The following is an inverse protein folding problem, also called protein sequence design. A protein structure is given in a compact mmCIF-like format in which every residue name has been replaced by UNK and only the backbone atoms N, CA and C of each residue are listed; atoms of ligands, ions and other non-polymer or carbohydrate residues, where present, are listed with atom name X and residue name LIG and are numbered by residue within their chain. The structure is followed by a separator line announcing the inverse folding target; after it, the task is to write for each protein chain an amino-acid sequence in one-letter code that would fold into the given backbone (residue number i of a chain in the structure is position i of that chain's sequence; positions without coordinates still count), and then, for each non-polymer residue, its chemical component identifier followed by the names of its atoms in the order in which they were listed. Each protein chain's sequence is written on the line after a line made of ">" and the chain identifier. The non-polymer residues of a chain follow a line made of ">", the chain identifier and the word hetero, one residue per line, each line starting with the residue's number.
data_IF_155571924137
#
_entry.id   IF_155571924137
#
_cell.length_a   1.000
_cell.length_b   1.000
_cell.length_c   1.000
_cell.angle_alpha   90.00
_cell.angle_beta   90.00
_cell.angle_gamma   90.00
#
_symmetry.space_group_name_H-M   'P 1'
#
loop_
_entity.id
_entity.type
_entity.pdbx_description
1 polymer ?
#
# COMPACT_ATOMS: atom_id res chain seq x y z
N UNK A 1 59.42 -39.82 -51.67
CA UNK A 1 59.33 -40.96 -51.25
C UNK A 1 59.60 -40.53 -49.65
N UNK A 2 58.58 -40.33 -49.01
CA UNK A 2 57.30 -40.33 -48.98
C UNK A 2 56.78 -39.14 -47.51
N UNK A 3 56.08 -38.03 -48.16
CA UNK A 3 54.57 -37.95 -47.99
C UNK A 3 54.09 -38.15 -46.77
N UNK A 4 54.03 -37.38 -45.85
CA UNK A 4 51.93 -36.43 -45.99
C UNK A 4 52.41 -35.22 -44.97
N UNK A 5 52.29 -34.18 -45.36
CA UNK A 5 51.01 -33.65 -45.72
C UNK A 5 50.14 -33.29 -44.39
N UNK A 6 49.59 -32.29 -43.88
CA UNK A 6 49.38 -30.67 -44.41
C UNK A 6 49.31 -29.80 -43.34
N UNK A 7 49.92 -28.59 -43.38
CA UNK A 7 48.97 -27.39 -43.24
C UNK A 7 48.49 -27.03 -41.59
N UNK A 8 48.38 -25.97 -40.86
CA UNK A 8 48.30 -24.76 -41.34
C UNK A 8 48.74 -23.89 -40.01
N UNK A 9 49.52 -22.72 -40.01
CA UNK A 9 49.67 -21.19 -39.62
C UNK A 9 49.31 -21.15 -38.40
N UNK A 10 50.20 -20.38 -37.21
CA UNK A 10 51.46 -19.97 -37.45
C UNK A 10 50.72 -18.13 -37.40
N UNK A 11 50.86 -17.33 -36.29
CA UNK A 11 51.37 -15.85 -36.13
C UNK A 11 50.18 -15.08 -35.71
N UNK A 12 50.21 -13.83 -34.79
CA UNK A 12 50.36 -12.86 -34.98
C UNK A 12 50.58 -12.05 -33.30
N UNK A 13 50.90 -11.05 -33.00
CA UNK A 13 51.63 -10.49 -31.87
C UNK A 13 50.74 -9.37 -32.18
N UNK A 14 50.64 -8.72 -30.59
CA UNK A 14 50.10 -7.42 -30.50
C UNK A 14 49.06 -6.42 -30.77
N UNK A 15 48.32 -6.33 -29.87
CA UNK A 15 47.95 -4.93 -29.31
C UNK A 15 47.28 -4.29 -28.41
N UNK A 16 47.79 -3.70 -27.63
CA UNK A 16 47.08 -3.05 -26.04
C UNK A 16 45.67 -2.87 -26.36
N UNK A 17 44.73 -3.04 -26.00
CA UNK A 17 42.95 -2.80 -25.83
C UNK A 17 43.17 -1.80 -24.36
N UNK A 18 42.59 -0.43 -24.38
CA UNK A 18 42.77 0.10 -23.26
C UNK A 18 42.03 -0.14 -22.15
N UNK A 19 42.07 -0.08 -20.75
CA UNK A 19 41.15 0.03 -19.38
C UNK A 19 40.28 0.44 -19.67
N UNK A 20 39.22 -0.76 -19.61
CA UNK A 20 37.63 -0.55 -19.59
C UNK A 20 37.47 -0.36 -17.89
N UNK A 21 37.61 1.46 -17.76
CA UNK A 21 37.10 1.91 -16.55
C UNK A 21 36.26 0.95 -15.63
N UNK A 22 36.27 0.53 -14.91
CA UNK A 22 35.98 -0.27 -13.48
C UNK A 22 34.83 0.51 -13.53
N UNK A 23 33.24 0.40 -14.13
CA UNK A 23 31.97 0.68 -13.39
C UNK A 23 31.58 0.40 -12.10
N UNK A 24 32.44 1.67 -11.65
CA UNK A 24 31.80 1.69 -9.80
C UNK A 24 30.34 1.40 -9.44
N UNK A 25 30.55 0.30 -9.22
CA UNK A 25 29.48 -0.85 -8.78
C UNK A 25 28.68 0.20 -7.79
N UNK A 26 27.56 0.71 -7.79
CA UNK A 26 26.73 1.81 -7.02
C UNK A 26 27.03 0.84 -5.90
N UNK A 27 26.92 1.27 -4.32
CA UNK A 27 26.43 0.30 -3.34
C UNK A 27 25.19 0.02 -3.21
N UNK A 28 24.93 -1.57 -3.17
CA UNK A 28 23.64 -2.00 -3.34
C UNK A 28 23.63 -1.67 -1.57
N UNK A 29 22.36 -1.08 -1.98
CA UNK A 29 21.72 0.19 -0.78
C UNK A 29 21.01 -1.47 0.42
N UNK A 30 21.83 -2.21 1.30
CA UNK A 30 21.33 -3.02 2.02
C UNK A 30 20.38 -2.57 2.41
N UNK A 31 19.33 -3.50 2.49
CA UNK A 31 17.71 -3.71 2.83
C UNK A 31 17.81 -3.75 4.38
N UNK A 32 16.76 -3.40 5.27
CA UNK A 32 16.86 -3.46 6.33
C UNK A 32 17.01 -4.40 6.87
N UNK A 33 16.18 -5.55 6.11
CA UNK A 33 16.49 -6.88 6.51
C UNK A 33 18.04 -7.78 6.24
N UNK A 34 18.85 -7.67 5.30
CA UNK A 34 20.07 -7.53 5.16
C UNK A 34 20.69 -7.12 6.44
N UNK A 35 20.71 -6.08 6.85
CA UNK A 35 21.25 -5.37 8.09
C UNK A 35 21.18 -5.99 9.25
N UNK A 36 20.01 -6.75 9.69
CA UNK A 36 19.73 -7.74 10.80
C UNK A 36 20.25 -9.00 10.73
N UNK A 37 20.11 -9.33 9.29
CA UNK A 37 20.78 -10.57 9.35
C UNK A 37 21.96 -10.47 9.60
N UNK A 38 23.21 -9.27 9.22
CA UNK A 38 24.57 -9.21 9.43
C UNK A 38 24.59 -9.19 10.81
N UNK A 39 23.62 -8.25 11.61
CA UNK A 39 24.11 -8.22 13.62
C UNK A 39 23.33 -9.35 14.25
N UNK A 40 22.36 -9.93 13.66
CA UNK A 40 21.91 -11.24 14.82
C UNK A 40 22.37 -12.73 14.03
N UNK A 41 23.63 -12.91 12.51
CA UNK A 41 23.72 -13.74 12.45
C UNK A 41 22.65 -15.25 12.14
N UNK A 42 21.63 -14.50 11.94
CA UNK A 42 20.41 -15.61 12.17
C UNK A 42 19.86 -15.84 10.27
N UNK A 43 19.71 -17.19 10.25
CA UNK A 43 19.71 -17.93 8.54
C UNK A 43 18.55 -17.00 8.01
N UNK A 44 18.58 -17.08 6.58
CA UNK A 44 18.00 -16.09 6.18
C UNK A 44 15.83 -16.22 5.98
N UNK A 45 16.17 -18.27 6.38
CA UNK A 45 14.91 -18.65 6.33
C UNK A 45 14.17 -18.28 7.71
N UNK A 46 14.87 -18.47 8.71
CA UNK A 46 14.42 -18.04 10.13
C UNK A 46 13.58 -16.67 10.19
N UNK A 47 14.51 -15.74 9.30
CA UNK A 47 14.15 -14.42 9.55
C UNK A 47 12.31 -13.99 8.81
N UNK A 48 12.39 -15.20 7.64
CA UNK A 48 11.43 -14.75 6.55
C UNK A 48 10.05 -15.47 7.85
N UNK A 49 10.30 -16.57 8.78
CA UNK A 49 9.22 -16.95 9.49
C UNK A 49 9.16 -16.25 10.81
N UNK A 50 9.82 -15.26 11.08
CA UNK A 50 9.74 -14.16 12.35
C UNK A 50 9.04 -13.29 11.40
N UNK A 51 9.72 -12.88 10.75
CA UNK A 51 8.55 -11.37 10.08
C UNK A 51 7.21 -11.77 9.65
N UNK A 52 7.12 -13.20 9.35
CA UNK A 52 5.88 -13.52 9.14
C UNK A 52 4.98 -13.92 10.42
N UNK A 53 5.16 -14.02 11.39
CA UNK A 53 4.64 -14.01 12.82
C UNK A 53 4.75 -12.43 13.19
N UNK A 54 5.38 -11.74 13.16
CA UNK A 54 5.46 -10.24 13.51
C UNK A 54 4.58 -9.41 12.87
N UNK A 55 4.19 -9.84 11.47
CA UNK A 55 3.01 -9.51 10.62
C UNK A 55 1.51 -9.68 11.20
N UNK A 56 1.80 -10.93 11.49
CA UNK A 56 0.36 -11.31 12.21
C UNK A 56 -0.15 -10.18 13.19
N UNK A 57 1.07 -9.78 14.36
CA UNK A 57 0.76 -9.38 15.39
C UNK A 57 0.98 -7.91 14.93
N UNK A 58 1.20 -7.77 14.36
CA UNK A 58 1.65 -5.92 13.63
C UNK A 58 -0.35 -5.59 13.22
N UNK A 59 -1.09 -6.79 12.42
CA UNK A 59 -1.92 -6.80 12.01
C UNK A 59 -3.04 -6.42 13.06
N UNK A 60 -2.87 -7.49 13.99
CA UNK A 60 -4.14 -7.89 14.87
C UNK A 60 -3.90 -6.28 15.68
N UNK A 61 -2.56 -6.44 16.77
CA UNK A 61 -2.50 -4.72 17.68
C UNK A 61 -3.14 -3.67 16.58
N UNK A 62 -2.57 -3.28 15.21
CA UNK A 62 -3.59 -2.50 14.96
C UNK A 62 -4.86 -1.97 14.66
N UNK A 63 -5.58 -3.57 14.44
CA UNK A 63 -6.70 -3.37 14.00
C UNK A 63 -7.23 -3.71 15.54
N UNK A 64 -6.68 -3.95 16.46
CA UNK A 64 -7.27 -3.92 17.76
C UNK A 64 -7.49 -2.01 18.06
N UNK A 65 -6.35 -1.34 18.07
CA UNK A 65 -6.57 -0.19 18.15
C UNK A 65 -7.23 0.79 17.04
N UNK A 66 -7.10 0.36 15.83
CA UNK A 66 -7.85 1.36 15.06
C UNK A 66 -8.92 0.47 14.11
N UNK A 67 -9.85 -0.15 15.01
CA UNK A 67 -10.87 -0.76 14.12
C UNK A 67 -11.54 0.30 13.03
N UNK A 68 -11.82 1.68 13.34
CA UNK A 68 -12.63 2.16 12.68
C UNK A 68 -12.16 2.46 11.23
N UNK A 69 -10.76 2.40 11.55
CA UNK A 69 -9.82 2.54 9.58
C UNK A 69 -10.63 1.44 8.75
N UNK A 70 -11.03 0.46 9.44
CA UNK A 70 -11.18 -0.74 8.74
C UNK A 70 -13.00 -0.80 8.59
N UNK A 71 -13.36 -0.12 9.22
CA UNK A 71 -15.04 0.60 8.40
C UNK A 71 -15.67 0.47 7.23
N UNK A 72 -16.45 -0.28 6.22
CA UNK A 72 -16.56 -0.42 4.86
C UNK A 72 -15.03 -0.36 3.96
N UNK A 73 -14.30 -1.46 4.74
CA UNK A 73 -13.03 -1.62 3.97
C UNK A 73 -13.07 -3.19 4.22
N UNK A 74 -14.06 -3.55 3.58
CA UNK A 74 -14.47 -5.23 3.46
C UNK A 74 -13.03 -6.24 2.75
N UNK A 75 -12.99 -5.65 1.72
CA UNK A 75 -12.02 -6.14 0.77
C UNK A 75 -10.63 -6.12 1.20
N UNK A 76 -9.86 -5.21 2.27
CA UNK A 76 -8.43 -5.21 3.02
C UNK A 76 -9.06 -6.05 3.68
N UNK A 77 -10.05 -5.76 4.49
CA UNK A 77 -9.96 -6.96 5.60
C UNK A 77 -9.68 -8.53 5.42
N UNK A 78 -10.27 -8.64 4.22
CA UNK A 78 -10.59 -10.04 3.71
C UNK A 78 -9.17 -10.46 3.06
N UNK A 79 -8.13 -9.54 2.60
CA UNK A 79 -7.00 -9.62 1.92
C UNK A 79 -6.07 -9.72 3.15
N UNK A 80 -5.90 -9.34 4.53
CA UNK A 80 -5.13 -9.59 5.74
C UNK A 80 -5.63 -10.43 6.34
N UNK A 81 -6.62 -11.07 6.44
CA UNK A 81 -7.32 -12.15 6.70
C UNK A 81 -6.61 -13.47 5.70
N UNK A 82 -6.90 -13.14 4.33
CA UNK A 82 -5.99 -14.45 3.71
C UNK A 82 -4.61 -14.60 4.00
N UNK A 83 -3.81 -13.41 4.15
CA UNK A 83 -2.25 -13.44 4.08
C UNK A 83 -2.08 -14.07 5.56
N UNK A 84 -2.92 -13.63 6.72
CA UNK A 84 -2.75 -14.36 7.99
C UNK A 84 -3.27 -15.51 7.88
N UNK A 85 -4.17 -16.13 7.26
CA UNK A 85 -3.86 -17.32 7.50
C UNK A 85 -3.31 -18.15 6.30
N UNK A 86 -2.72 -17.95 5.25
CA UNK A 86 -1.68 -18.36 4.68
C UNK A 86 -0.81 -18.00 5.21
N UNK A 87 -0.21 -17.29 6.61
CA UNK A 87 1.12 -17.41 7.16
C UNK A 87 0.68 -18.65 8.08
N UNK A 88 -0.72 -18.26 8.72
CA UNK A 88 -0.38 -19.39 9.93
C UNK A 88 -0.43 -20.58 9.63
N UNK A 89 -0.94 -20.97 8.21
CA UNK A 89 -1.44 -22.85 7.62
C UNK A 89 0.59 -23.06 7.71
N UNK A 90 0.91 -21.78 7.24
CA UNK A 90 2.41 -22.36 6.80
C UNK A 90 3.54 -22.34 7.74
N UNK A 91 3.23 -22.34 8.68
CA UNK A 91 3.70 -22.38 10.06
C UNK A 91 4.29 -23.94 10.35
N UNK A 92 5.36 -23.99 10.83
CA UNK A 92 6.26 -25.62 10.88
C UNK A 92 5.50 -26.40 11.89
N UNK A 93 4.90 -27.46 11.18
CA UNK A 93 4.12 -28.08 12.67
C UNK A 93 5.73 -28.77 13.44
N UNK A 94 6.66 -28.96 12.88
CA UNK A 94 7.95 -29.62 13.97
C UNK A 94 8.48 -28.89 14.57
N UNK A 95 8.09 -27.33 15.06
CA UNK A 95 8.35 -26.45 16.13
C UNK A 95 7.41 -26.20 17.08
N UNK A 96 7.70 -26.77 18.21
CA UNK A 96 6.41 -26.57 19.09
C UNK A 96 5.94 -25.32 19.70
N UNK A 97 6.42 -24.02 19.22
CA UNK A 97 6.04 -22.47 18.69
C UNK A 97 5.06 -22.79 18.14
N UNK A 98 5.54 -22.89 16.84
CA UNK A 98 4.35 -22.60 15.90
C UNK A 98 3.20 -23.18 16.06
N UNK A 99 3.68 -24.32 16.56
CA UNK A 99 2.50 -25.44 16.81
C UNK A 99 1.36 -24.96 17.99
N UNK A 100 1.91 -23.90 18.95
CA UNK A 100 1.28 -23.08 20.11
C UNK A 100 0.22 -22.09 19.47
N UNK A 101 1.06 -21.35 18.43
CA UNK A 101 0.35 -20.33 17.81
C UNK A 101 -0.78 -20.40 17.16
N UNK A 102 -0.69 -21.73 16.04
CA UNK A 102 -1.86 -22.34 15.87
C UNK A 102 -2.84 -22.43 16.31
N UNK A 103 -2.47 -23.34 17.46
CA UNK A 103 -3.69 -23.93 18.41
C UNK A 103 -4.30 -22.43 19.19
N UNK A 104 -3.11 -21.33 19.48
CA UNK A 104 -3.93 -20.17 20.00
C UNK A 104 -4.55 -19.55 18.83
N UNK A 105 -4.17 -19.51 17.86
CA UNK A 105 -5.04 -18.82 16.31
C UNK A 105 -6.68 -19.29 16.91
N UNK A 106 -6.49 -20.54 16.36
CA UNK A 106 -7.74 -21.24 16.54
C UNK A 106 -8.33 -21.36 17.66
N UNK A 107 -8.20 -21.85 18.86
CA UNK A 107 -8.83 -21.33 19.85
C UNK A 107 -9.42 -20.26 20.56
N UNK A 108 -8.64 -19.08 19.91
CA UNK A 108 -8.98 -18.24 20.10
C UNK A 108 -10.44 -17.09 19.34
N UNK A 109 -10.09 -18.09 18.22
CA UNK A 109 -11.05 -18.32 17.17
C UNK A 109 -10.80 -16.99 16.64
N UNK A 110 -9.56 -16.44 16.69
CA UNK A 110 -9.32 -14.88 16.42
C UNK A 110 -9.68 -14.07 14.65
N UNK A 111 -10.06 -15.24 13.88
CA UNK A 111 -11.23 -14.52 12.22
C UNK A 111 -12.43 -14.29 12.72
N UNK A 112 -12.97 -15.04 13.52
CA UNK A 112 -14.90 -14.48 13.83
C UNK A 112 -14.76 -13.47 15.09
N UNK A 113 -13.46 -13.18 15.84
CA UNK A 113 -13.43 -11.65 17.08
C UNK A 113 -13.13 -10.79 15.47
N UNK A 114 -12.65 -10.88 14.49
CA UNK A 114 -12.19 -9.93 13.76
C UNK A 114 -13.03 -9.67 12.77
N UNK A 115 -13.70 -10.60 12.87
CA UNK A 115 -15.36 -10.38 11.76
C UNK A 115 -16.16 -9.80 12.43
N UNK A 116 -16.48 -10.16 14.11
CA UNK A 116 -17.59 -9.44 15.07
C UNK A 116 -17.49 -8.09 14.95
N UNK A 117 -15.65 -7.54 15.50
CA UNK A 117 -15.64 -6.37 16.00
C UNK A 117 -15.58 -5.31 14.94
N UNK A 118 -15.07 -5.94 13.14
CA UNK A 118 -15.61 -5.15 12.68
C UNK A 118 -17.06 -4.81 11.79
N UNK A 119 -17.75 -5.99 12.02
CA UNK A 119 -19.75 -5.75 12.02
C UNK A 119 -20.28 -4.83 12.60
N UNK A 120 -19.90 -4.95 14.30
CA UNK A 120 -19.74 -3.96 15.22
C UNK A 120 -19.65 -2.38 15.04
N UNK A 121 -18.35 -2.72 14.44
CA UNK A 121 -17.82 -1.24 13.97
C UNK A 121 -18.28 -0.61 13.01
N UNK A 122 -18.83 -1.21 12.19
CA UNK A 122 -19.54 -0.85 11.08
C UNK A 122 -21.00 -0.05 11.45
N UNK A 123 -21.63 -1.33 12.34
CA UNK A 123 -22.92 -0.93 13.01
C UNK A 123 -22.54 0.50 13.95
N UNK A 124 -22.12 1.10 14.63
CA UNK A 124 -21.67 1.94 15.05
C UNK A 124 -21.16 2.92 14.40
N UNK A 125 -20.53 2.77 13.28
CA UNK A 125 -20.20 3.64 12.39
C UNK A 125 -21.64 4.23 11.47
N UNK A 126 -22.54 3.51 11.21
CA UNK A 126 -23.75 3.40 10.34
C UNK A 126 -24.92 4.24 11.63
N UNK A 127 -24.98 3.84 13.00
CA UNK A 127 -25.60 4.68 13.70
C UNK A 127 -25.53 5.49 13.98
N UNK A 128 -24.19 6.35 13.73
CA UNK A 128 -23.69 7.39 13.81
C UNK A 128 -24.08 8.61 12.63
N UNK A 129 -24.73 7.73 11.16
CA UNK A 129 -25.03 8.69 10.48
C UNK A 129 -23.98 8.88 9.28
N UNK A 130 -22.57 7.29 9.10
CA UNK A 130 -21.62 7.25 7.98
C UNK A 130 -22.06 6.29 8.01
N UNK A 131 -22.88 5.91 6.28
CA UNK A 131 -23.29 4.72 5.52
C UNK A 131 -22.41 4.53 4.71
N UNK A 132 -21.30 5.10 4.06
CA UNK A 132 -20.09 4.69 3.35
C UNK A 132 -18.48 4.95 3.57
N UNK A 133 -17.83 4.19 3.00
CA UNK A 133 -16.32 4.72 3.46
C UNK A 133 -15.86 6.03 2.63
N UNK A 134 -15.47 6.90 3.58
CA UNK A 134 -15.24 8.13 3.35
C UNK A 134 -14.41 8.32 1.77
N UNK A 135 -13.37 7.27 1.55
CA UNK A 135 -12.73 7.79 0.29
C UNK A 135 -14.17 7.07 -0.78
N UNK A 136 -14.62 6.69 -0.81
CA UNK A 136 -16.06 6.39 -2.10
C UNK A 136 -16.68 7.86 -1.90
N UNK A 137 -17.20 8.23 -0.73
CA UNK A 137 -18.03 9.49 -0.61
C UNK A 137 -16.75 10.65 -1.44
N UNK A 138 -15.93 10.47 -1.15
CA UNK A 138 -15.11 11.84 -1.26
C UNK A 138 -14.60 11.70 -2.78
N UNK A 139 -14.34 10.40 -3.68
CA UNK A 139 -13.99 10.62 -4.98
C UNK A 139 -15.54 10.37 -5.39
N UNK A 140 -16.36 10.61 -4.92
CA UNK A 140 -17.75 10.51 -5.68
C UNK A 140 -18.05 12.22 -5.23
N UNK A 141 -17.89 12.88 -4.63
CA UNK A 141 -17.84 14.32 -4.10
C UNK A 141 -16.81 15.19 -5.44
N UNK A 142 -15.54 14.32 -5.10
CA UNK A 142 -14.60 14.75 -6.16
C UNK A 142 -15.13 14.69 -7.75
N UNK A 143 -15.42 13.42 -8.09
CA UNK A 143 -16.06 13.68 -9.69
C UNK A 143 -17.16 14.30 -9.55
N UNK A 144 -17.92 14.52 -8.63
CA UNK A 144 -19.09 15.55 -9.23
C UNK A 144 -18.38 17.34 -9.23
N UNK A 145 -17.46 17.65 -8.63
CA UNK A 145 -17.05 18.92 -8.74
C UNK A 145 -15.77 18.72 -10.18
N UNK A 146 -15.19 17.90 -10.27
CA UNK A 146 -14.08 18.01 -11.31
C UNK A 146 -14.63 17.54 -12.52
N UNK A 147 -16.04 17.24 -12.69
CA UNK A 147 -17.02 16.70 -14.18
C UNK A 147 -17.05 18.37 -14.70
N UNK A 148 -18.62 18.93 -13.65
CA UNK A 148 -18.22 20.48 -14.80
C UNK A 148 -16.75 21.44 -14.68
N UNK A 149 -15.78 21.17 -13.65
CA UNK A 149 -14.45 22.11 -14.33
C UNK A 149 -14.00 21.48 -15.54
N UNK A 150 -14.54 20.27 -15.84
CA UNK A 150 -13.50 19.48 -17.11
C UNK A 150 -14.56 20.21 -18.24
N UNK A 151 -16.11 20.09 -18.30
CA UNK A 151 -16.93 21.08 -19.13
C UNK A 151 -16.75 22.28 -19.22
N UNK A 152 -16.33 23.49 -18.40
CA UNK A 152 -16.16 24.06 -18.40
C UNK A 152 -15.12 24.82 -18.80
N UNK A 153 -13.67 24.14 -18.52
CA UNK A 153 -12.01 23.63 -19.37
C UNK A 153 -12.00 23.64 -21.18
N UNK A 154 -12.83 22.74 -21.30
CA UNK A 154 -13.54 22.46 -22.81
C UNK A 154 -14.13 23.48 -23.59
N UNK A 155 -15.24 23.55 -23.08
CA UNK A 155 -15.82 25.27 -23.35
C UNK A 155 -14.70 26.36 -23.54
N UNK A 156 -13.81 26.48 -22.68
CA UNK A 156 -13.06 27.31 -22.92
C UNK A 156 -11.79 27.59 -24.14
N UNK A 157 -11.51 26.31 -24.23
CA UNK A 157 -10.31 25.68 -25.19
C UNK A 157 -11.68 25.48 -26.93
N UNK A 158 -12.80 25.42 -26.42
CA UNK A 158 -13.91 25.62 -27.84
C UNK A 158 -14.13 26.96 -28.49
N UNK A 159 -14.88 27.56 -27.47
CA UNK A 159 -15.10 28.99 -27.77
C UNK A 159 -14.12 29.89 -28.26
N UNK A 160 -12.95 30.00 -28.39
CA UNK A 160 -12.15 30.72 -28.91
C UNK A 160 -11.95 30.14 -30.66
N UNK A 161 -12.33 29.18 -30.76
CA UNK A 161 -12.12 28.40 -32.18
C UNK A 161 -13.63 29.14 -33.36
N UNK A 162 -14.71 29.30 -32.42
CA UNK A 162 -16.11 29.86 -32.77
C UNK A 162 -15.88 31.50 -32.82
N UNK A 163 -14.72 32.22 -32.63
CA UNK A 163 -14.69 33.21 -32.78
C UNK A 163 -15.24 34.17 -31.58
N UNK A 164 -15.20 33.97 -30.08
CA UNK A 164 -16.00 34.36 -29.25
C UNK A 164 -14.33 34.91 -28.19
N UNK A 165 -14.48 35.78 -27.67
CA UNK A 165 -13.20 36.62 -27.69
C UNK A 165 -12.98 36.01 -25.90
N UNK A 166 -12.51 35.35 -24.95
CA UNK A 166 -12.70 35.18 -23.57
C UNK A 166 -11.31 36.13 -23.37
N UNK A 167 -11.67 37.03 -22.27
CA UNK A 167 -10.38 37.50 -21.54
C UNK A 167 -9.63 36.76 -20.44
N UNK A 168 -8.40 36.41 -21.08
CA UNK A 168 -7.47 35.45 -20.19
C UNK A 168 -7.44 36.17 -18.66
N UNK A 169 -7.59 37.32 -18.50
CA UNK A 169 -7.52 37.92 -17.28
C UNK A 169 -8.49 37.38 -16.52
N UNK A 170 -9.94 36.78 -16.99
CA UNK A 170 -10.65 36.71 -15.58
C UNK A 170 -10.68 35.09 -15.81
N UNK A 171 -10.03 34.18 -16.97
CA UNK A 171 -10.27 32.86 -16.63
C UNK A 171 -8.91 32.22 -15.77
N UNK A 172 -7.54 33.32 -15.74
CA UNK A 172 -6.63 32.37 -14.60
C UNK A 172 -7.23 32.45 -13.57
N UNK A 173 -7.60 33.45 -12.54
CA UNK A 173 -8.02 33.75 -11.65
C UNK A 173 -9.00 32.67 -11.37
N UNK A 174 -10.15 32.37 -11.75
CA UNK A 174 -11.60 31.30 -11.77
C UNK A 174 -11.07 29.75 -11.85
N UNK A 175 -9.84 29.98 -12.98
CA UNK A 175 -9.37 28.46 -12.86
C UNK A 175 -8.20 27.56 -12.08
N UNK A 176 -8.01 28.86 -11.45
CA UNK A 176 -7.02 28.66 -9.99
C UNK A 176 -7.70 28.27 -8.64
N UNK A 177 -8.91 29.10 -8.34
CA UNK A 177 -9.93 28.72 -7.27
C UNK A 177 -10.88 27.20 -7.58
N UNK A 178 -11.15 26.72 -8.60
CA UNK A 178 -11.75 26.17 -9.13
C UNK A 178 -11.00 24.75 -8.98
N UNK A 179 -9.57 24.64 -9.52
CA UNK A 179 -8.51 24.13 -8.99
C UNK A 179 -8.18 24.16 -7.75
N UNK A 180 -8.44 24.61 -6.27
CA UNK A 180 -8.16 24.06 -5.09
C UNK A 180 -8.95 23.99 -4.61
N UNK A 181 -10.42 24.13 -5.02
CA UNK A 181 -11.72 23.68 -4.36
C UNK A 181 -11.62 22.09 -4.05
N UNK A 182 -11.66 21.08 -4.86
CA UNK A 182 -11.02 19.67 -4.91
C UNK A 182 -10.29 19.40 -3.55
N UNK A 183 -9.07 19.87 -3.40
CA UNK A 183 -7.86 20.08 -2.25
C UNK A 183 -8.74 20.18 -0.84
N UNK A 184 -9.52 21.38 -1.15
CA UNK A 184 -10.16 21.72 -0.05
C UNK A 184 -10.86 20.80 0.74
N UNK A 185 -11.93 20.79 -0.04
CA UNK A 185 -12.49 19.20 0.02
C UNK A 185 -12.36 18.31 0.81
N UNK A 186 -11.10 17.61 -0.03
CA UNK A 186 -11.00 16.55 0.13
C UNK A 186 -9.83 16.66 2.16
N UNK A 187 -9.20 17.70 2.19
CA UNK A 187 -8.87 17.90 3.36
C UNK A 187 -9.93 18.37 4.41
N UNK A 188 -11.01 18.94 4.22
CA UNK A 188 -12.06 18.96 5.32
C UNK A 188 -12.59 18.09 5.60
N UNK A 189 -13.26 17.11 4.63
CA UNK A 189 -13.59 15.58 4.55
C UNK A 189 -12.31 14.48 5.44
N UNK A 190 -11.40 14.49 5.30
CA UNK A 190 -10.60 13.74 6.18
C UNK A 190 -9.71 14.29 7.84
N UNK A 191 -10.21 15.29 7.69
CA UNK A 191 -10.21 15.84 9.06
C UNK A 191 -11.46 16.03 9.96
N UNK A 192 -12.58 15.66 8.89
CA UNK A 192 -14.16 15.35 9.50
C UNK A 192 -13.81 13.96 10.02
N UNK A 193 -13.54 12.99 9.08
CA UNK A 193 -13.26 11.87 9.27
C UNK A 193 -12.19 11.27 10.87
N UNK A 194 -10.96 12.00 10.92
CA UNK A 194 -10.15 12.10 12.12
C UNK A 194 -10.96 12.34 13.52
N UNK A 195 -12.19 13.58 13.35
CA UNK A 195 -12.30 13.97 14.09
C UNK A 195 -13.16 12.78 14.68
N UNK A 196 -14.21 12.18 13.82
CA UNK A 196 -15.17 11.09 14.09
C UNK A 196 -14.43 10.34 15.03
N UNK A 197 -13.38 9.68 14.50
CA UNK A 197 -12.63 8.57 15.20
C UNK A 197 -12.06 8.55 16.31
N UNK A 198 -11.59 10.12 16.55
CA UNK A 198 -11.49 10.26 17.99
C UNK A 198 -12.31 10.71 18.87
N UNK A 199 -13.26 11.16 18.81
CA UNK A 199 -14.79 11.27 19.37
C UNK A 199 -15.44 9.65 19.74
N UNK A 200 -15.37 8.47 18.41
CA UNK A 200 -15.92 7.39 18.85
C UNK A 200 -15.03 5.73 19.17
N UNK A 201 -13.45 6.49 19.06
CA UNK A 201 -12.71 5.23 19.27
C UNK A 201 -13.24 4.90 21.03
N UNK A 202 -13.23 5.59 21.97
CA UNK A 202 -13.48 5.02 23.31
C UNK A 202 -14.93 3.98 23.06
N UNK A 203 -16.22 4.80 22.74
CA UNK A 203 -17.16 3.57 22.49
C UNK A 203 -17.23 2.43 21.55
N UNK A 204 -16.39 2.16 20.23
CA UNK A 204 -15.96 1.21 20.13
C UNK A 204 -15.35 0.66 20.98
N UNK A 205 -14.13 0.92 21.43
CA UNK A 205 -13.38 0.03 22.56
C UNK A 205 -13.89 -0.50 23.47
N UNK A 206 -15.04 0.11 23.99
CA UNK A 206 -15.87 -0.50 25.29
C UNK A 206 -16.78 -1.02 24.90
N UNK A 207 -17.31 -1.64 23.78
CA UNK A 207 -18.17 -2.42 22.90
C UNK A 207 -17.92 -3.43 22.82
N UNK A 208 -16.15 -3.75 22.30
CA UNK A 208 -15.88 -4.61 21.99
C UNK A 208 -14.75 -5.56 22.73
N UNK A 209 -14.69 -5.06 24.23
CA UNK A 209 -14.68 -5.70 25.60
C UNK A 209 -15.49 -6.35 25.48
#
# INVERSE_FOLDING_TARGET
>A
MNENDNNNSQHSEGIEEPEKKSKRARPTKKTQSQALQEALGIKPEDLNGIEGKLSVIKFLDYFSQEPLDFAFKERNVDQYIKRITERVDNFDTTNEEDKLLKIGFEDKKILEAVQRIKTKTEEVTISKGVNKSVEKKLRNVNLMITAPLLVVALLFFILPIYGIPIDSYFMLPILCVFCMVPQFVRNSAAKKWYRFKEENRNEVYTKNR
#
